data_IF_570422873023
#
_entry.id   IF_570422873023
#
_cell.length_a   1.000
_cell.length_b   1.000
_cell.length_c   1.000
_cell.angle_alpha   90.00
_cell.angle_beta   90.00
_cell.angle_gamma   90.00
#
_symmetry.space_group_name_H-M   'P 1'
#
loop_
_entity.id
_entity.type
_entity.pdbx_description
1 polymer ?
#
# COMPACT_ATOMS: atom_id res chain seq x y z
N UNK A 1 22.36 5.16 -13.05
CA UNK A 1 21.81 3.84 -12.72
C UNK A 1 20.37 4.06 -11.64
N UNK A 2 19.35 3.64 -12.88
CA UNK A 2 18.05 3.89 -11.83
C UNK A 2 18.10 2.01 -11.53
N UNK A 3 17.67 2.28 -10.15
CA UNK A 3 17.53 1.17 -9.30
C UNK A 3 16.61 0.07 -10.20
N UNK A 4 17.04 -1.32 -9.99
CA UNK A 4 16.05 -2.49 -10.70
C UNK A 4 14.97 -2.23 -9.86
N UNK A 5 13.99 -2.37 -10.54
CA UNK A 5 12.80 -2.54 -9.07
C UNK A 5 12.10 -4.11 -9.04
N UNK A 6 12.08 -4.60 -8.44
CA UNK A 6 11.53 -5.75 -8.13
C UNK A 6 10.61 -6.21 -7.74
N UNK A 7 9.08 -6.70 -8.21
CA UNK A 7 7.79 -6.74 -8.03
C UNK A 7 7.65 -8.22 -6.68
N UNK A 8 6.69 -7.94 -6.19
CA UNK A 8 6.36 -8.69 -5.56
C UNK A 8 5.86 -10.15 -6.03
N UNK A 9 6.46 -11.53 -5.56
CA UNK A 9 6.65 -12.72 -6.58
C UNK A 9 5.39 -13.64 -6.00
N UNK A 10 4.45 -12.75 -4.97
CA UNK A 10 3.47 -13.73 -5.09
C UNK A 10 2.51 -13.69 -6.33
N UNK A 11 2.13 -14.66 -7.12
CA UNK A 11 1.31 -14.86 -8.52
C UNK A 11 0.16 -13.81 -8.27
N UNK A 12 -0.50 -13.85 -7.48
CA UNK A 12 -1.77 -12.99 -7.93
C UNK A 12 -1.65 -11.29 -7.43
N UNK A 13 -0.62 -11.21 -6.78
CA UNK A 13 0.37 -9.86 -6.48
C UNK A 13 0.80 -9.11 -8.03
N UNK A 14 1.41 -10.28 -8.82
CA UNK A 14 2.80 -9.71 -9.86
C UNK A 14 1.72 -10.29 -11.11
N UNK A 15 0.65 -10.35 -11.18
CA UNK A 15 -0.77 -10.93 -12.18
C UNK A 15 -1.27 -9.44 -12.14
N UNK A 16 -1.21 -8.83 -10.82
CA UNK A 16 -2.01 -7.36 -10.64
C UNK A 16 -1.29 -6.85 -11.15
N UNK A 17 -0.07 -6.38 -10.71
CA UNK A 17 1.10 -5.66 -10.92
C UNK A 17 1.41 -5.38 -12.46
N UNK A 18 1.10 -6.41 -13.28
CA UNK A 18 1.58 -6.82 -14.87
C UNK A 18 0.25 -6.34 -15.15
N UNK A 19 -0.86 -6.28 -15.21
CA UNK A 19 -2.58 -5.60 -15.30
C UNK A 19 -2.39 -4.33 -15.52
N UNK A 20 -1.94 -4.04 -14.11
CA UNK A 20 -2.00 -2.49 -13.57
C UNK A 20 -0.96 -1.82 -14.61
N UNK A 21 0.06 -1.89 -15.31
CA UNK A 21 1.03 -1.61 -15.91
C UNK A 21 0.59 -1.74 -17.34
N UNK A 22 0.02 -2.49 -18.01
CA UNK A 22 0.06 -2.65 -19.48
C UNK A 22 -1.04 -2.17 -19.49
N UNK A 23 -1.79 -1.85 -18.32
CA UNK A 23 -2.95 -0.85 -18.89
C UNK A 23 -2.92 0.92 -18.82
N UNK A 24 -1.72 1.05 -18.79
CA UNK A 24 -1.57 2.68 -18.42
C UNK A 24 -1.83 3.02 -16.87
N UNK A 25 -2.07 2.15 -15.64
CA UNK A 25 -2.24 2.19 -14.30
C UNK A 25 -4.08 1.80 -14.10
N UNK A 26 -4.48 1.56 -15.32
CA UNK A 26 -6.71 0.91 -15.03
C UNK A 26 -6.31 0.39 -13.72
N UNK A 27 -7.55 0.96 -12.87
CA UNK A 27 -7.58 -0.07 -11.58
C UNK A 27 -8.99 -1.00 -11.77
N UNK A 28 -8.69 -2.33 -10.92
CA UNK A 28 -9.93 -3.03 -11.56
C UNK A 28 -11.19 -2.08 -11.29
N UNK A 29 -12.05 -2.68 -11.96
CA UNK A 29 -13.36 -2.48 -11.69
C UNK A 29 -13.73 -2.46 -10.59
N UNK A 30 -14.51 -1.64 -9.23
CA UNK A 30 -14.87 -0.99 -8.04
C UNK A 30 -13.90 -0.87 -7.32
N UNK A 31 -12.48 -1.20 -7.04
CA UNK A 31 -11.78 -0.98 -7.24
C UNK A 31 -10.74 0.04 -6.94
N UNK A 32 -10.49 1.18 -6.03
CA UNK A 32 -9.41 1.92 -6.49
C UNK A 32 -7.77 1.36 -5.87
N UNK A 33 -6.97 0.97 -6.61
CA UNK A 33 -5.10 0.60 -6.91
C UNK A 33 -4.51 1.06 -7.10
N UNK A 34 -3.83 0.90 -6.74
CA UNK A 34 -2.25 1.79 -7.11
C UNK A 34 -0.93 0.45 -6.84
N UNK A 35 0.24 1.04 -7.42
CA UNK A 35 1.49 0.40 -7.09
C UNK A 35 2.09 1.18 -6.06
N UNK A 36 2.96 0.67 -5.29
CA UNK A 36 3.40 1.09 -4.04
C UNK A 36 4.97 0.35 -4.32
N UNK A 37 5.60 1.15 -4.34
CA UNK A 37 7.42 0.71 -4.52
C UNK A 37 8.50 1.35 -3.02
N UNK A 38 8.48 0.31 -2.59
CA UNK A 38 9.79 0.39 -0.75
C UNK A 38 11.16 0.29 -0.96
N UNK A 39 12.00 0.76 -0.09
CA UNK A 39 13.29 0.08 -0.04
C UNK A 39 13.08 -0.93 0.89
N UNK A 40 13.61 -2.25 0.25
CA UNK A 40 13.70 -3.43 1.38
C UNK A 40 14.81 -3.69 2.00
N UNK A 41 14.01 -3.36 3.80
CA UNK A 41 15.16 -3.11 4.65
C UNK A 41 15.84 -3.68 5.27
N UNK A 42 16.32 -5.34 4.91
CA UNK A 42 17.20 -5.96 4.75
C UNK A 42 18.02 -6.15 3.19
N UNK A 43 17.90 -5.89 2.25
CA UNK A 43 17.97 -5.90 1.00
C UNK A 43 18.55 -4.53 0.32
N UNK A 44 18.12 -3.61 0.41
CA UNK A 44 18.14 -1.83 -0.21
C UNK A 44 17.80 -2.17 -1.42
N UNK A 45 17.27 -3.18 -2.40
CA UNK A 45 16.68 -3.34 -3.80
C UNK A 45 15.05 -2.75 -2.93
N UNK A 46 14.52 -2.16 -4.15
CA UNK A 46 13.53 -1.52 -4.36
C UNK A 46 12.65 -2.90 -4.61
N UNK A 47 11.05 -2.60 -3.87
CA UNK A 47 10.19 -3.61 -4.22
C UNK A 47 8.67 -2.77 -4.44
N UNK A 48 8.05 -3.68 -5.55
CA UNK A 48 7.07 -3.21 -5.67
C UNK A 48 5.61 -4.53 -5.13
N UNK A 49 4.45 -3.42 -5.05
CA UNK A 49 3.80 -4.34 -4.77
C UNK A 49 1.65 -3.38 -5.24
N UNK A 50 1.33 -4.63 -5.52
CA UNK A 50 -0.03 -3.79 -6.35
C UNK A 50 -1.45 -3.61 -4.77
N UNK A 51 -1.49 -2.62 -4.72
CA UNK A 51 -2.38 -2.42 -3.03
C UNK A 51 -4.06 -1.75 -3.97
N UNK A 52 -5.20 -1.98 -3.03
CA UNK A 52 -6.09 -1.34 -2.79
C UNK A 52 -5.93 0.19 -2.08
N UNK A 53 -6.64 0.90 -2.45
CA UNK A 53 -6.62 2.30 -1.46
C UNK A 53 -7.46 2.74 -1.06
N UNK A 54 -8.33 3.70 0.08
CA UNK A 54 -9.21 5.04 0.40
C UNK A 54 -8.01 6.03 0.23
N UNK A 55 -9.13 6.93 0.51
CA UNK A 55 -8.51 8.36 0.81
C UNK A 55 -9.11 9.07 1.91
N UNK A 56 -8.38 10.28 2.46
CA UNK A 56 -8.33 10.19 3.45
C UNK A 56 -7.60 12.01 3.50
N UNK A 57 -8.24 13.15 3.08
CA UNK A 57 -7.66 14.33 2.54
C UNK A 57 -6.97 13.97 1.53
N UNK A 58 -5.57 14.53 1.47
CA UNK A 58 -4.86 14.24 0.60
C UNK A 58 -3.83 12.98 0.18
N UNK A 59 -4.14 12.19 2.10
CA UNK A 59 -3.43 10.71 1.69
C UNK A 59 -3.81 9.89 1.22
N UNK A 60 -3.25 8.91 0.48
CA UNK A 60 -3.75 7.41 0.11
C UNK A 60 -3.60 6.30 1.65
N UNK A 61 -4.72 5.89 2.20
CA UNK A 61 -4.86 4.95 3.04
C UNK A 61 -4.45 3.79 2.63
N UNK A 62 -3.20 2.98 2.90
CA UNK A 62 -2.96 1.85 2.89
C UNK A 62 -3.58 0.58 3.66
N UNK A 63 -3.68 -1.13 3.60
CA UNK A 63 -4.19 -1.80 4.62
C UNK A 63 -2.88 -2.58 4.81
N UNK A 64 -2.36 -2.53 5.93
CA UNK A 64 -1.53 -3.60 6.17
C UNK A 64 -1.81 -5.26 6.93
N UNK A 65 -3.10 -5.82 5.57
CA UNK A 65 -3.62 -6.96 6.21
C UNK A 65 -2.60 -7.79 5.81
N UNK A 66 -2.16 -7.87 4.97
CA UNK A 66 -1.74 -9.50 4.43
C UNK A 66 -2.55 -10.15 3.72
N UNK A 67 -3.89 -10.18 3.63
CA UNK A 67 -4.74 -11.22 3.47
C UNK A 67 -4.79 -12.06 4.63
N UNK A 68 -5.03 -11.56 6.01
CA UNK A 68 -4.91 -11.80 7.41
C UNK A 68 -3.89 -12.79 7.88
N UNK A 69 -2.84 -12.86 7.30
CA UNK A 69 -1.37 -13.45 7.98
C UNK A 69 -1.01 -13.34 9.17
N UNK A 70 -0.66 -14.09 9.90
CA UNK A 70 0.03 -13.49 11.36
C UNK A 70 0.99 -12.94 10.80
N UNK A 71 1.88 -12.53 10.14
CA UNK A 71 2.71 -11.96 10.23
C UNK A 71 2.15 -10.12 9.23
N UNK A 72 3.05 -9.25 9.76
CA UNK A 72 2.61 -8.32 8.70
C UNK A 72 3.82 -8.21 6.97
N UNK A 73 2.76 -7.44 6.39
CA UNK A 73 3.91 -7.87 4.94
C UNK A 73 4.87 -7.07 4.62
N UNK A 74 5.64 -7.55 4.22
CA UNK A 74 7.36 -7.00 3.73
C UNK A 74 7.18 -5.42 3.75
N UNK A 75 6.26 -4.67 2.79
CA UNK A 75 6.63 -3.77 2.18
C UNK A 75 6.11 -3.02 3.45
N UNK A 76 4.98 -3.05 4.19
CA UNK A 76 5.16 -2.20 5.31
C UNK A 76 6.36 -1.88 6.87
N UNK A 77 6.73 -3.24 6.74
CA UNK A 77 8.06 -3.53 7.05
C UNK A 77 8.98 -2.91 7.24
N UNK A 78 9.50 -2.37 5.62
CA UNK A 78 10.43 -1.59 4.65
C UNK A 78 9.88 -0.11 4.82
N UNK A 79 8.45 0.63 5.21
CA UNK A 79 8.01 1.50 5.13
C UNK A 79 8.29 2.05 6.92
N UNK A 80 8.49 1.39 7.61
CA UNK A 80 9.12 1.31 8.80
C UNK A 80 10.37 1.84 9.23
N UNK A 81 11.29 1.60 7.75
CA UNK A 81 12.52 1.70 8.49
C UNK A 81 13.06 2.58 7.29
N UNK A 82 12.34 2.50 6.14
CA UNK A 82 12.24 3.57 5.01
C UNK A 82 11.18 4.36 5.09
N UNK A 83 10.69 5.81 5.40
CA UNK A 83 9.21 6.02 5.01
C UNK A 83 9.00 7.01 3.97
N UNK A 84 10.14 6.89 2.78
CA UNK A 84 10.32 7.54 1.54
C UNK A 84 9.72 5.97 0.49
N UNK A 85 8.45 6.59 -0.48
CA UNK A 85 8.19 5.74 -1.05
C UNK A 85 7.62 6.14 -2.26
N UNK A 86 7.38 5.83 -3.21
CA UNK A 86 6.58 6.11 -4.77
C UNK A 86 5.40 5.24 -4.66
N UNK A 87 4.41 5.88 -5.09
CA UNK A 87 3.17 5.56 -5.36
C UNK A 87 2.90 5.48 -7.08
N UNK A 88 2.51 5.46 -7.69
CA UNK A 88 1.82 4.97 -9.05
C UNK A 88 0.41 5.00 -8.66
N UNK A 89 -0.35 5.84 -9.33
CA UNK A 89 -1.77 5.94 -9.48
C UNK A 89 -2.28 6.47 -10.93
N UNK A 90 -2.75 5.43 -11.36
CA UNK A 90 -2.80 5.61 -12.80
C UNK A 90 -1.49 5.42 -13.62
N UNK A 91 -1.62 7.06 -14.27
CA UNK A 91 -0.35 6.97 -14.66
C UNK A 91 0.63 7.95 -14.61
N UNK A 92 0.21 8.39 -13.25
CA UNK A 92 1.03 9.51 -12.73
C UNK A 92 1.72 8.44 -11.50
N UNK A 93 3.01 8.97 -11.22
CA UNK A 93 4.21 8.31 -10.11
C UNK A 93 4.47 9.40 -9.52
N UNK A 94 4.84 9.46 -8.10
CA UNK A 94 5.65 10.65 -7.55
C UNK A 94 5.81 10.31 -6.17
N UNK A 95 6.59 10.86 -5.82
CA UNK A 95 7.30 10.41 -4.35
C UNK A 95 6.51 10.97 -3.47
N UNK A 96 6.30 9.96 -1.90
CA UNK A 96 5.27 10.08 -0.90
C UNK A 96 6.05 9.71 0.30
N UNK A 97 5.65 10.04 1.60
CA UNK A 97 5.91 9.56 2.81
C UNK A 97 4.80 8.88 3.58
N UNK A 98 5.11 7.42 4.03
CA UNK A 98 4.62 6.88 4.59
C UNK A 98 4.58 6.68 6.02
N UNK A 99 3.51 6.67 6.90
CA UNK A 99 3.86 6.33 7.99
C UNK A 99 2.59 5.56 8.75
N UNK A 100 2.42 4.44 9.82
CA UNK A 100 1.38 3.91 10.21
C UNK A 100 0.65 5.04 11.01
N UNK A 101 -0.91 4.36 10.96
CA UNK A 101 -1.89 5.73 11.23
C UNK A 101 -1.76 5.22 12.83
N UNK A 102 -1.94 6.22 13.84
CA UNK A 102 -1.61 6.57 15.04
C UNK A 102 -3.53 5.79 15.03
N UNK A 103 -3.75 5.41 16.74
CA UNK A 103 -4.89 4.33 17.08
C UNK A 103 -6.20 5.21 16.99
N UNK A 104 -6.20 6.50 16.95
CA UNK A 104 -7.33 7.14 16.67
C UNK A 104 -7.67 7.76 15.44
N UNK A 105 -6.96 7.45 14.09
CA UNK A 105 -6.87 7.55 12.57
C UNK A 105 -7.32 6.09 12.41
N UNK A 106 -6.71 5.29 13.08
CA UNK A 106 -7.09 3.92 12.61
C UNK A 106 -8.23 3.52 12.80
N UNK A 107 -9.03 3.69 14.15
CA UNK A 107 -10.57 3.63 14.46
C UNK A 107 -11.13 4.53 13.41
N UNK A 108 -10.93 5.51 13.36
CA UNK A 108 -11.74 6.89 12.44
C UNK A 108 -11.90 5.95 11.22
N UNK A 109 -10.68 5.52 10.48
CA UNK A 109 -10.81 5.50 9.13
C UNK A 109 -11.66 4.27 9.03
N UNK A 110 -11.00 3.04 9.89
CA UNK A 110 -11.48 1.30 9.32
C UNK A 110 -13.28 1.55 9.45
N UNK A 111 -14.36 2.32 9.56
CA UNK A 111 -15.65 2.21 8.93
C UNK A 111 -15.34 2.00 7.14
N UNK A 112 -14.58 3.42 6.75
CA UNK A 112 -14.52 3.75 5.02
C UNK A 112 -13.59 2.64 4.72
N UNK A 113 -12.79 1.53 5.34
CA UNK A 113 -12.07 0.75 4.82
C UNK A 113 -12.53 -0.15 4.63
N UNK A 114 -13.77 -0.20 5.51
CA UNK A 114 -14.32 -1.66 5.75
C UNK A 114 -15.39 -1.67 4.73
N UNK A 115 -16.28 0.00 4.35
CA UNK A 115 -17.03 0.01 3.73
C UNK A 115 -16.73 -0.12 2.25
N UNK A 116 -15.46 -0.13 1.57
CA UNK A 116 -14.98 -0.06 0.36
C UNK A 116 -14.33 -1.05 0.25
N UNK A 117 -13.65 -2.54 0.66
CA UNK A 117 -13.56 -3.72 0.80
C UNK A 117 -13.97 -4.42 2.42
N UNK A 118 -15.17 -4.91 2.21
CA UNK A 118 -15.77 -5.80 3.62
C UNK A 118 -14.64 -7.02 3.46
N UNK A 119 -14.03 -7.73 2.83
CA UNK A 119 -13.30 -8.58 3.42
C UNK A 119 -12.15 -8.07 4.22
N UNK A 120 -11.80 -6.96 4.45
CA UNK A 120 -10.70 -6.74 5.74
C UNK A 120 -11.29 -6.66 7.08
N UNK A 121 -12.84 -6.64 7.26
CA UNK A 121 -13.44 -7.10 8.69
C UNK A 121 -13.26 -8.60 9.09
N UNK A 122 -13.50 -9.32 8.09
CA UNK A 122 -12.86 -10.80 8.56
C UNK A 122 -11.74 -11.11 8.63
N UNK A 123 -10.83 -10.38 8.23
CA UNK A 123 -9.11 -10.61 8.27
C UNK A 123 -8.81 -10.14 9.86
N UNK A 124 -9.53 -8.51 10.24
CA UNK A 124 -9.11 -8.18 11.30
C UNK A 124 -9.63 -9.28 12.65
N UNK A 125 -10.78 -10.18 12.28
CA UNK A 125 -11.36 -10.92 13.15
C UNK A 125 -10.28 -12.59 13.09
N UNK A 126 -9.67 -12.71 12.32
CA UNK A 126 -9.26 -13.92 12.08
C UNK A 126 -7.34 -13.89 12.72
N UNK A 127 -6.98 -12.56 12.65
CA UNK A 127 -6.00 -12.64 13.38
C UNK A 127 -5.93 -11.75 15.19
N UNK A 128 -4.50 -12.27 15.42
CA UNK A 128 -4.51 -11.84 17.36
C UNK A 128 -3.46 -10.03 16.73
N UNK A 129 -3.06 -9.81 15.95
CA UNK A 129 -2.20 -8.99 15.63
C UNK A 129 -3.41 -7.30 15.14
N UNK A 130 -2.87 -5.73 15.27
CA UNK A 130 -2.92 -5.10 14.86
C UNK A 130 -2.92 -5.23 13.03
N UNK A 131 -4.09 -4.97 12.07
CA UNK A 131 -3.89 -4.66 10.79
C UNK A 131 -3.75 -3.15 10.79
N UNK A 132 -2.51 -2.75 10.61
CA UNK A 132 -2.05 -1.56 10.05
C UNK A 132 -2.67 -0.70 9.56
N UNK A 133 -3.35 0.28 9.28
CA UNK A 133 -3.66 1.13 8.31
C UNK A 133 -2.32 2.23 8.01
N UNK A 134 -2.04 2.70 7.06
CA UNK A 134 -0.74 3.48 6.84
C UNK A 134 -1.34 4.68 6.00
N UNK A 135 -0.91 5.78 6.32
CA UNK A 135 -1.11 6.95 5.64
C UNK A 135 0.37 7.30 4.72
N UNK A 136 0.25 7.60 3.11
CA UNK A 136 0.66 7.69 2.63
C UNK A 136 0.41 9.30 1.70
N UNK A 137 1.27 10.27 2.13
CA UNK A 137 0.91 11.99 1.98
C UNK A 137 1.99 11.76 0.57
N UNK A 138 1.45 12.66 -0.58
CA UNK A 138 2.29 13.17 -1.47
C UNK A 138 3.79 14.14 -1.01
N UNK A 139 4.72 14.05 -1.55
CA UNK A 139 6.03 14.79 -0.87
C UNK A 139 5.22 15.77 -1.88
N UNK A 140 4.63 17.32 -1.34
CA UNK A 140 4.35 18.01 -2.71
C UNK A 140 5.63 19.21 -3.10
N UNK A 141 5.83 19.98 -3.98
CA UNK A 141 6.83 21.00 -4.26
C UNK A 141 7.27 21.28 -2.74
N UNK A 142 8.49 21.32 -2.13
CA UNK A 142 8.40 22.29 -1.48
C UNK A 142 8.39 23.60 -1.97
N UNK A 143 7.56 24.46 -1.90
CA UNK A 143 7.77 25.97 -1.88
C UNK A 143 9.34 26.75 -1.35
#
# INVERSE_FOLDING_TARGET
MTDMIHDNPTPWVADHIRRFEETGGRPRPGVADLLLTTRGRKSGLLRRTALAYVRDGDAYVLTASNAGAARHPAWYLNLLATPEVTLQVGAATFTATARPATAVESARLWPTVVAVMPSYAAYRTATTREIPLVLVTPVGPTD
#
